data_IF_632744265135
#
_entry.id   IF_632744265135
#
_cell.length_a   1.000
_cell.length_b   1.000
_cell.length_c   1.000
_cell.angle_alpha   90.00
_cell.angle_beta   90.00
_cell.angle_gamma   90.00
#
_symmetry.space_group_name_H-M   'P 1'
#
loop_
_entity.id
_entity.type
_entity.pdbx_description
1 polymer ?
#
# COMPACT_ATOMS: atom_id res chain seq x y z
N UNK A 1 34.46 40.02 15.74
CA UNK A 1 32.74 40.36 15.13
C UNK A 1 32.49 39.34 14.46
N UNK A 2 32.79 39.20 13.48
CA UNK A 2 32.68 38.18 12.70
C UNK A 2 31.98 36.95 13.35
N UNK A 3 32.53 36.07 14.20
CA UNK A 3 32.45 34.99 14.81
C UNK A 3 31.29 35.15 15.43
N UNK A 4 30.39 36.56 16.09
CA UNK A 4 28.99 36.21 16.99
C UNK A 4 28.04 36.22 15.92
N UNK A 5 28.08 36.67 14.71
CA UNK A 5 27.39 36.94 13.36
C UNK A 5 26.70 35.60 12.92
N UNK A 6 27.98 34.66 12.35
CA UNK A 6 27.40 33.31 12.19
C UNK A 6 26.84 32.28 12.98
N UNK A 7 26.87 32.55 14.65
CA UNK A 7 25.92 31.77 15.52
C UNK A 7 24.61 32.16 15.26
N UNK A 8 24.48 34.06 15.43
CA UNK A 8 23.24 33.89 15.22
C UNK A 8 22.26 33.31 14.22
N UNK A 9 22.95 33.31 13.23
CA UNK A 9 22.23 33.18 12.03
C UNK A 9 21.76 31.25 11.72
N UNK A 10 22.39 30.52 12.39
CA UNK A 10 22.81 29.75 12.44
C UNK A 10 21.14 29.08 13.68
N UNK A 11 21.24 29.86 14.46
CA UNK A 11 20.47 29.82 15.57
C UNK A 11 18.45 30.52 14.75
N UNK A 12 18.84 31.29 14.24
CA UNK A 12 17.64 31.51 13.49
C UNK A 12 17.28 30.53 12.53
N UNK A 13 17.91 30.09 11.51
CA UNK A 13 17.75 29.21 10.63
C UNK A 13 16.91 27.34 11.37
N UNK A 14 17.52 27.81 13.04
CA UNK A 14 16.83 26.38 13.26
C UNK A 14 15.47 26.54 14.22
N UNK A 15 14.78 27.19 14.45
CA UNK A 15 13.55 27.77 14.67
C UNK A 15 12.82 27.77 13.58
N UNK A 16 12.74 27.52 12.45
CA UNK A 16 11.93 27.39 11.25
C UNK A 16 11.58 25.92 10.66
N UNK A 17 12.23 24.84 11.07
CA UNK A 17 12.02 23.27 11.09
C UNK A 17 11.97 22.38 12.44
N UNK A 18 10.64 22.55 12.94
CA UNK A 18 10.64 21.10 13.67
C UNK A 18 10.65 19.80 12.99
N UNK A 19 11.41 19.02 13.26
CA UNK A 19 11.00 17.30 13.33
C UNK A 19 11.71 16.26 12.46
N UNK A 20 13.52 16.40 12.87
CA UNK A 20 14.26 15.54 12.55
C UNK A 20 15.73 15.65 13.48
N UNK A 21 15.85 15.08 14.37
CA UNK A 21 17.25 14.82 15.09
C UNK A 21 18.39 14.65 14.28
N UNK A 22 18.17 13.86 13.36
CA UNK A 22 19.16 13.45 12.56
C UNK A 22 20.23 15.16 11.77
N UNK A 23 19.14 15.68 11.47
CA UNK A 23 19.42 17.38 11.23
C UNK A 23 20.02 18.26 12.09
N UNK A 24 19.92 17.98 13.49
CA UNK A 24 20.66 18.80 14.55
C UNK A 24 22.21 18.34 15.09
N UNK A 25 22.25 17.10 14.59
CA UNK A 25 23.41 16.52 14.61
C UNK A 25 24.39 17.04 13.62
N UNK A 26 23.91 16.55 12.30
CA UNK A 26 24.64 17.32 11.17
C UNK A 26 25.06 18.89 11.28
N UNK A 27 24.36 19.46 11.46
CA UNK A 27 24.42 21.09 11.36
C UNK A 27 25.53 21.21 12.63
N UNK A 28 25.49 20.94 14.02
CA UNK A 28 26.11 20.55 14.92
C UNK A 28 27.80 20.48 14.80
N UNK A 29 28.00 19.14 13.94
CA UNK A 29 28.92 18.49 13.53
C UNK A 29 30.02 19.83 12.48
N UNK A 30 29.06 20.12 11.46
CA UNK A 30 29.34 21.49 10.41
C UNK A 30 29.96 22.67 11.48
N UNK A 31 28.95 22.89 12.12
CA UNK A 31 29.55 24.06 13.24
C UNK A 31 30.88 23.96 14.13
N UNK A 32 31.27 22.74 14.32
CA UNK A 32 31.96 22.08 15.04
C UNK A 32 33.04 21.98 14.20
N UNK A 33 33.54 21.57 12.90
CA UNK A 33 34.26 21.67 11.98
C UNK A 33 35.27 23.35 11.37
N UNK A 34 33.97 24.03 11.25
CA UNK A 34 34.21 25.28 10.75
C UNK A 34 34.76 26.24 11.97
N UNK A 35 34.50 25.83 13.30
CA UNK A 35 35.35 26.81 14.42
C UNK A 35 36.47 25.93 14.30
N UNK A 36 37.14 25.06 14.16
CA UNK A 36 38.37 24.37 13.58
C UNK A 36 39.49 25.05 12.86
N UNK A 37 38.64 25.71 11.86
CA UNK A 37 39.48 26.22 10.63
C UNK A 37 40.14 28.13 11.46
N UNK A 38 38.53 28.58 12.14
CA UNK A 38 38.77 30.08 12.57
C UNK A 38 39.88 30.16 13.77
N UNK A 39 39.99 29.28 14.53
CA UNK A 39 40.33 29.48 16.56
C UNK A 39 42.22 29.68 16.46
N UNK A 40 42.65 30.32 17.34
CA UNK A 40 44.40 30.50 17.41
C UNK A 40 44.55 28.77 18.19
N UNK A 41 45.59 28.94 18.37
CA UNK A 41 45.78 27.26 18.42
C UNK A 41 45.91 27.10 19.89
N UNK A 42 45.79 27.60 20.90
CA UNK A 42 45.31 26.80 22.42
C UNK A 42 44.16 26.48 22.43
N UNK A 43 43.25 26.66 21.28
CA UNK A 43 41.63 26.75 21.09
C UNK A 43 41.04 25.02 20.57
N UNK A 44 42.05 24.93 19.84
CA UNK A 44 41.99 23.28 19.13
C UNK A 44 41.79 22.12 19.84
N UNK A 45 42.72 22.34 20.66
CA UNK A 45 42.84 21.57 21.43
C UNK A 45 41.08 20.70 22.13
N UNK A 46 40.81 21.43 22.83
CA UNK A 46 39.32 21.87 23.59
C UNK A 46 38.38 21.50 22.20
N UNK A 47 38.42 22.05 20.93
CA UNK A 47 37.37 21.77 19.89
C UNK A 47 37.26 20.39 19.67
N UNK A 48 38.47 19.67 19.19
CA UNK A 48 39.00 18.38 18.68
C UNK A 48 38.31 17.23 20.05
N UNK A 49 38.37 17.52 21.42
CA UNK A 49 38.06 16.57 22.08
C UNK A 49 36.41 16.54 21.96
N UNK A 50 35.66 17.84 22.06
CA UNK A 50 33.86 18.17 22.25
C UNK A 50 33.95 17.16 20.57
N UNK A 51 34.79 17.30 19.55
CA UNK A 51 34.00 16.53 18.60
C UNK A 51 34.10 14.99 18.56
N UNK A 52 35.71 14.61 18.92
CA UNK A 52 35.69 13.06 19.37
C UNK A 52 34.54 12.46 19.94
N UNK A 53 34.20 13.42 21.43
CA UNK A 53 32.75 13.50 22.24
C UNK A 53 31.78 13.09 21.58
N UNK A 54 31.51 14.30 20.95
CA UNK A 54 30.15 14.07 20.13
C UNK A 54 29.90 13.44 19.29
N UNK A 55 30.84 12.72 17.96
CA UNK A 55 31.05 11.68 17.09
C UNK A 55 31.06 10.49 18.48
N UNK A 56 31.39 10.35 19.35
CA UNK A 56 31.44 8.88 20.16
C UNK A 56 29.72 8.99 20.28
N UNK A 57 28.94 9.81 21.19
CA UNK A 57 27.12 9.83 21.38
C UNK A 57 26.79 9.88 19.76
N UNK A 58 26.69 9.92 19.26
CA UNK A 58 26.24 10.01 17.70
C UNK A 58 26.32 8.20 17.37
N UNK A 59 27.90 7.54 17.55
CA UNK A 59 27.60 6.07 17.83
C UNK A 59 26.76 5.59 18.65
N UNK A 60 27.21 6.18 19.34
CA UNK A 60 25.76 5.79 20.90
C UNK A 60 24.36 5.94 20.68
N UNK A 61 24.07 6.47 19.61
CA UNK A 61 22.27 6.54 19.59
C UNK A 61 21.75 5.13 19.30
N UNK A 62 20.79 5.00 20.12
CA UNK A 62 20.37 3.33 20.10
C UNK A 62 19.33 3.79 18.34
N UNK A 63 19.89 2.81 17.64
CA UNK A 63 19.25 3.12 16.39
C UNK A 63 18.01 2.55 16.57
N UNK A 64 16.76 3.99 16.87
CA UNK A 64 15.81 3.58 16.80
C UNK A 64 14.84 2.15 15.95
N UNK A 65 14.29 1.65 17.24
CA UNK A 65 13.66 0.60 16.32
C UNK A 65 12.50 1.33 15.39
N UNK A 66 12.70 1.24 14.25
CA UNK A 66 11.51 1.91 13.54
C UNK A 66 10.58 0.52 13.62
N UNK A 67 9.64 1.45 13.54
CA UNK A 67 8.06 0.17 13.37
C UNK A 67 8.20 0.22 12.40
N UNK A 68 7.73 -1.43 12.03
CA UNK A 68 7.31 -1.53 10.97
C UNK A 68 7.24 -1.52 9.85
N UNK A 69 6.99 0.04 9.34
CA UNK A 69 6.28 0.30 8.33
C UNK A 69 6.42 0.34 6.87
N UNK A 70 6.24 -1.48 6.99
CA UNK A 70 6.37 -1.81 5.20
C UNK A 70 5.08 -1.84 4.84
N UNK A 71 4.61 -0.90 3.60
CA UNK A 71 3.78 -1.34 3.08
C UNK A 71 2.90 -2.75 2.92
N UNK A 72 2.01 -2.79 2.88
CA UNK A 72 0.85 -3.84 2.84
C UNK A 72 1.20 -4.90 1.26
N UNK A 73 1.58 -5.53 1.11
CA UNK A 73 1.83 -6.56 -0.09
C UNK A 73 1.44 -7.78 -0.03
N UNK A 74 0.15 -8.23 -0.99
CA UNK A 74 -0.24 -9.58 -1.10
C UNK A 74 0.51 -10.58 -0.99
N UNK A 75 0.01 -11.87 -0.68
CA UNK A 75 1.09 -12.95 -1.16
C UNK A 75 1.01 -13.32 -2.37
N UNK A 76 0.26 -12.92 -3.34
CA UNK A 76 0.32 -12.78 -4.65
C UNK A 76 1.93 -12.03 -4.90
N UNK A 77 2.10 -10.88 -4.64
CA UNK A 77 2.92 -9.37 -4.59
C UNK A 77 4.38 -10.16 -4.51
N UNK A 78 4.34 -10.94 -2.63
CA UNK A 78 5.49 -11.58 -2.49
C UNK A 78 5.43 -12.76 -3.02
N UNK A 79 4.57 -13.20 -3.93
CA UNK A 79 5.56 -14.22 -4.93
C UNK A 79 6.10 -14.06 -5.81
N UNK A 80 5.92 -12.42 -6.52
CA UNK A 80 6.45 -12.79 -7.98
C UNK A 80 7.96 -12.02 -7.59
N UNK A 81 7.96 -11.28 -6.04
CA UNK A 81 9.04 -10.97 -5.55
C UNK A 81 10.15 -11.66 -5.00
N UNK A 82 9.34 -12.60 -4.31
CA UNK A 82 10.51 -13.92 -3.80
C UNK A 82 11.36 -14.47 -4.85
N UNK A 83 12.23 -14.84 -4.83
CA UNK A 83 13.34 -16.02 -5.89
C UNK A 83 13.20 -16.87 -5.34
N UNK A 84 12.92 -17.00 -4.15
CA UNK A 84 12.50 -19.21 -3.71
C UNK A 84 10.74 -18.66 -2.88
N UNK A 85 9.88 -19.79 -3.28
CA UNK A 85 8.74 -20.28 -2.66
C UNK A 85 8.55 -21.31 -2.46
N UNK A 86 8.53 -21.51 -0.88
CA UNK A 86 8.29 -23.04 -0.61
C UNK A 86 7.36 -23.73 0.16
N UNK A 87 6.45 -24.88 -0.08
CA UNK A 87 6.03 -25.51 1.71
C UNK A 87 6.98 -26.10 2.19
N UNK A 88 7.40 -25.40 3.65
CA UNK A 88 8.37 -25.91 4.12
C UNK A 88 7.85 -26.43 5.94
N UNK A 89 8.50 -27.58 6.54
CA UNK A 89 8.67 -27.77 7.91
C UNK A 89 9.78 -26.67 8.10
N UNK A 90 9.32 -26.06 9.24
CA UNK A 90 10.91 -25.57 10.25
C UNK A 90 11.61 -26.98 11.00
N UNK A 91 12.68 -26.80 10.57
CA UNK A 91 13.41 -27.69 11.76
C UNK A 91 14.38 -27.25 12.64
N UNK A 92 14.63 -26.13 12.70
CA UNK A 92 15.47 -25.35 13.53
C UNK A 92 14.94 -24.00 13.40
N UNK A 93 15.04 -23.07 14.39
CA UNK A 93 14.94 -21.79 15.05
C UNK A 93 16.78 -21.23 15.41
N UNK A 94 16.81 -19.79 15.01
CA UNK A 94 17.22 -19.16 16.13
C UNK A 94 16.44 -19.13 17.64
N UNK A 95 17.75 -19.19 18.75
CA UNK A 95 16.58 -18.83 19.65
C UNK A 95 16.15 -17.50 20.09
N UNK A 96 15.05 -17.84 21.36
CA UNK A 96 13.95 -16.47 21.44
C UNK A 96 14.37 -15.47 21.15
N UNK A 97 13.95 -14.60 20.43
CA UNK A 97 14.18 -12.92 19.85
C UNK A 97 15.64 -12.75 19.38
N UNK A 98 16.41 -13.59 19.17
CA UNK A 98 17.48 -13.86 18.14
C UNK A 98 17.48 -13.59 16.76
N UNK A 99 18.26 -12.94 16.19
CA UNK A 99 18.52 -12.89 14.74
C UNK A 99 19.46 -13.79 14.43
N UNK A 100 18.93 -14.68 13.24
CA UNK A 100 19.41 -15.89 12.57
C UNK A 100 18.94 -16.57 11.69
N UNK A 101 19.26 -17.61 11.43
CA UNK A 101 19.28 -18.38 10.40
C UNK A 101 18.15 -19.52 10.60
N UNK A 102 16.62 -19.97 9.76
CA UNK A 102 15.84 -20.96 10.52
C UNK A 102 16.18 -21.99 9.17
N UNK A 103 16.49 -23.27 10.03
CA UNK A 103 17.01 -24.01 8.87
C UNK A 103 15.13 -24.60 8.27
N UNK A 104 15.08 -24.81 7.05
CA UNK A 104 13.41 -25.63 6.91
C UNK A 104 13.79 -26.44 5.50
N UNK A 105 13.15 -27.42 5.90
CA UNK A 105 13.02 -28.55 5.44
C UNK A 105 11.93 -28.60 4.11
N UNK A 106 12.41 -28.59 2.73
CA UNK A 106 11.37 -28.22 1.79
C UNK A 106 10.54 -29.36 1.73
N UNK A 107 9.43 -29.35 2.13
CA UNK A 107 8.35 -30.22 1.90
C UNK A 107 7.84 -30.30 -0.12
N UNK A 108 7.36 -29.16 -0.67
CA UNK A 108 7.74 -28.20 -1.81
C UNK A 108 8.09 -27.13 -2.63
N UNK A 109 8.50 -27.40 -3.38
CA UNK A 109 8.87 -26.18 -4.58
C UNK A 109 8.04 -25.67 -5.13
N UNK A 110 7.18 -24.83 -4.94
CA UNK A 110 6.32 -23.90 -5.70
C UNK A 110 7.50 -22.76 -6.95
N UNK A 111 8.24 -22.13 -6.17
CA UNK A 111 9.04 -21.43 -6.99
C UNK A 111 10.77 -21.53 -6.77
N UNK A 112 11.56 -21.25 -7.58
CA UNK A 112 12.82 -21.25 -7.70
C UNK A 112 13.75 -22.70 -7.75
N UNK A 113 14.77 -23.19 -7.32
CA UNK A 113 15.18 -24.23 -8.10
C UNK A 113 15.20 -25.21 -6.86
N UNK A 114 15.01 -26.11 -6.75
CA UNK A 114 14.83 -27.75 -6.08
C UNK A 114 15.91 -28.09 -5.39
N UNK A 115 15.45 -27.62 -3.84
CA UNK A 115 16.32 -28.25 -2.52
C UNK A 115 15.86 -29.05 -1.33
N UNK A 116 16.10 -30.00 -1.06
CA UNK A 116 15.75 -30.70 -0.08
C UNK A 116 15.80 -29.74 1.18
N UNK A 117 16.51 -28.72 1.39
CA UNK A 117 16.56 -27.58 2.67
C UNK A 117 16.97 -26.29 1.93
N UNK A 118 16.23 -25.68 2.51
CA UNK A 118 16.03 -23.74 3.06
C UNK A 118 16.62 -23.29 4.08
N UNK A 119 17.42 -22.15 4.10
CA UNK A 119 17.69 -21.79 5.08
C UNK A 119 16.92 -19.89 4.69
N UNK A 120 15.91 -19.43 6.19
CA UNK A 120 15.30 -18.11 6.00
C UNK A 120 16.07 -17.67 7.30
N UNK A 121 16.15 -16.00 6.81
CA UNK A 121 16.36 -15.06 8.50
C UNK A 121 15.33 -14.79 8.50
N UNK A 122 15.71 -14.68 10.24
CA UNK A 122 14.64 -14.40 10.87
C UNK A 122 15.10 -13.32 11.93
N UNK A 123 14.96 -12.17 12.07
CA UNK A 123 15.38 -11.10 12.22
C UNK A 123 14.94 -10.67 14.13
N UNK A 124 15.50 -9.42 15.12
CA UNK A 124 14.90 -9.99 15.89
C UNK A 124 14.35 -8.25 16.02
N UNK A 125 13.87 -7.61 14.85
CA UNK A 125 13.47 -6.41 14.75
C UNK A 125 11.65 -6.57 14.96
N UNK A 126 11.00 -5.40 15.34
CA UNK A 126 9.48 -5.79 14.70
C UNK A 126 8.54 -6.21 14.30
N UNK A 127 9.55 -6.44 12.60
CA UNK A 127 8.98 -7.44 11.23
C UNK A 127 9.37 -9.03 11.37
N UNK A 128 9.89 -9.45 12.71
CA UNK A 128 10.20 -10.53 12.58
C UNK A 128 9.20 -11.41 12.57
N UNK A 129 9.63 -12.53 11.98
CA UNK A 129 8.19 -13.18 11.10
C UNK A 129 8.29 -14.53 11.89
N UNK A 130 8.58 -15.14 12.75
CA UNK A 130 8.17 -15.62 13.98
C UNK A 130 8.33 -17.45 13.59
N UNK A 131 9.74 -17.69 12.82
CA UNK A 131 9.60 -18.86 12.90
C UNK A 131 8.96 -19.96 13.81
N UNK A 132 8.42 -21.27 13.64
CA UNK A 132 8.02 -22.26 15.02
C UNK A 132 8.39 -23.67 14.58
N UNK A 133 9.50 -24.27 15.25
CA UNK A 133 9.99 -25.11 14.85
C UNK A 133 8.91 -26.57 14.62
N UNK A 134 8.80 -27.67 13.80
CA UNK A 134 8.13 -28.74 13.90
C UNK A 134 6.51 -27.87 12.97
N UNK A 135 6.61 -26.40 12.95
CA UNK A 135 5.59 -25.81 12.08
C UNK A 135 5.41 -26.34 10.60
N UNK A 136 4.21 -26.78 9.74
CA UNK A 136 4.28 -26.25 8.45
C UNK A 136 4.11 -25.07 8.01
N UNK A 137 4.90 -24.69 6.79
CA UNK A 137 4.40 -23.28 6.25
C UNK A 137 4.83 -22.82 4.78
N UNK A 138 3.95 -22.20 4.32
CA UNK A 138 4.44 -21.47 2.76
C UNK A 138 5.73 -20.25 3.40
N UNK A 139 6.77 -20.50 2.97
CA UNK A 139 8.32 -19.54 2.79
C UNK A 139 8.14 -18.26 1.71
N UNK A 140 8.32 -17.58 1.56
CA UNK A 140 8.73 -16.45 0.22
C UNK A 140 10.20 -15.83 0.71
N UNK A 141 11.13 -16.46 0.29
CA UNK A 141 12.40 -16.01 0.60
C UNK A 141 13.31 -15.03 -0.68
N UNK A 142 13.59 -13.72 -0.54
CA UNK A 142 14.23 -13.02 -1.46
C UNK A 142 15.78 -13.74 -1.60
N UNK A 143 16.72 -13.03 -2.75
CA UNK A 143 18.01 -13.21 -3.06
C UNK A 143 18.92 -14.48 -2.02
N UNK A 144 18.78 -13.55 -1.03
CA UNK A 144 19.89 -13.26 -0.25
C UNK A 144 19.09 -14.25 1.07
N UNK A 145 18.21 -15.20 0.75
CA UNK A 145 17.52 -16.19 2.11
C UNK A 145 16.57 -15.03 3.19
N UNK A 146 16.69 -13.90 2.61
CA UNK A 146 15.94 -13.01 3.38
C UNK A 146 14.28 -13.23 3.19
N UNK A 147 13.60 -13.25 4.27
CA UNK A 147 12.21 -13.54 4.46
C UNK A 147 11.69 -12.43 4.12
N UNK A 148 10.87 -12.46 3.20
CA UNK A 148 9.63 -11.73 2.41
C UNK A 148 8.39 -12.44 3.36
N UNK A 149 7.49 -12.85 3.52
CA UNK A 149 6.84 -13.64 4.10
C UNK A 149 6.94 -14.89 4.70
N UNK A 150 5.91 -15.46 5.82
CA UNK A 150 5.94 -16.65 6.35
C UNK A 150 4.47 -16.80 6.62
N UNK A 151 3.92 -18.16 5.98
CA UNK A 151 2.01 -18.24 6.39
C UNK A 151 2.31 -19.83 6.72
N UNK A 152 1.89 -19.56 8.33
CA UNK A 152 2.04 -20.73 9.33
C UNK A 152 1.03 -21.94 8.28
N UNK A 153 0.85 -23.16 8.02
CA UNK A 153 -0.39 -24.01 7.57
C UNK A 153 -0.76 -24.60 8.29
N UNK A 154 -2.24 -25.01 7.53
CA UNK A 154 -3.46 -26.09 7.86
C UNK A 154 -2.93 -26.99 6.86
N UNK A 155 -3.61 -28.49 6.51
CA UNK A 155 -3.27 -29.38 5.67
C UNK A 155 -4.14 -29.21 4.20
N UNK A 156 -5.05 -28.13 4.49
CA UNK A 156 -6.35 -28.14 3.38
C UNK A 156 -5.76 -26.81 3.06
N UNK A 157 -4.70 -25.74 3.22
CA UNK A 157 -4.75 -24.21 3.08
C UNK A 157 -4.37 -23.93 1.88
N UNK A 158 -6.35 -23.14 1.47
CA UNK A 158 -6.93 -22.64 0.10
C UNK A 158 -5.52 -21.49 -0.57
N UNK A 159 -5.03 -20.73 0.18
CA UNK A 159 -4.02 -19.83 -0.32
C UNK A 159 -2.65 -20.75 -0.88
N UNK A 160 -2.27 -22.06 -0.73
CA UNK A 160 -1.46 -22.92 -1.80
C UNK A 160 -2.18 -23.58 -2.24
N UNK A 161 -3.18 -23.51 -2.67
CA UNK A 161 -3.74 -23.99 -4.10
C UNK A 161 -4.07 -22.78 -4.90
N UNK A 162 -4.63 -21.93 -4.47
CA UNK A 162 -4.45 -20.84 -5.61
C UNK A 162 -3.16 -20.15 -5.32
N UNK A 163 -2.11 -20.51 -4.74
CA UNK A 163 -0.44 -19.99 -5.56
C UNK A 163 -0.41 -20.78 -6.55
N UNK A 164 -0.50 -22.15 -6.18
CA UNK A 164 -0.11 -23.25 -7.45
C UNK A 164 -0.73 -23.04 -8.71
N UNK A 165 -1.81 -22.97 -8.39
CA UNK A 165 -2.60 -22.39 -9.82
C UNK A 165 -1.86 -21.26 -10.82
N UNK A 166 -1.43 -20.22 -9.57
CA UNK A 166 -0.52 -18.67 -10.02
C UNK A 166 0.64 -19.45 -10.64
N UNK A 167 1.26 -19.95 -10.19
CA UNK A 167 2.79 -20.73 -10.59
C UNK A 167 2.74 -21.16 -11.68
N UNK A 168 1.47 -22.29 -11.94
CA UNK A 168 1.21 -23.27 -12.94
C UNK A 168 0.98 -22.08 -14.42
N UNK A 169 0.35 -20.99 -14.38
CA UNK A 169 0.20 -20.03 -15.33
C UNK A 169 1.40 -19.52 -15.69
N UNK A 170 1.50 -19.87 -16.93
CA UNK A 170 3.17 -19.22 -17.67
C UNK A 170 2.92 -17.70 -18.35
N UNK A 171 1.64 -17.24 -19.20
CA UNK A 171 0.93 -16.62 -19.79
C UNK A 171 0.70 -14.84 -18.75
N UNK A 172 0.28 -14.00 -19.05
CA UNK A 172 -0.78 -12.77 -18.37
C UNK A 172 -1.96 -13.59 -18.28
N UNK A 173 -2.73 -13.86 -19.81
CA UNK A 173 -3.94 -14.73 -19.28
C UNK A 173 -4.34 -15.60 -18.53
N UNK A 174 -3.21 -16.42 -18.73
CA UNK A 174 -3.42 -17.92 -17.58
C UNK A 174 -3.18 -17.08 -15.93
N UNK A 175 -2.60 -16.69 -15.79
CA UNK A 175 -2.16 -15.57 -14.64
C UNK A 175 -3.69 -15.17 -14.22
N UNK A 176 -4.67 -14.19 -15.18
CA UNK A 176 -5.75 -13.61 -14.63
C UNK A 176 -6.61 -15.01 -14.87
N UNK A 177 -6.53 -15.61 -15.41
CA UNK A 177 -7.61 -16.54 -14.71
C UNK A 177 -7.87 -17.76 -13.48
N UNK A 178 -6.50 -17.53 -13.10
CA UNK A 178 -5.81 -17.98 -12.22
C UNK A 178 -6.44 -17.37 -10.76
N UNK A 179 -6.05 -16.04 -10.42
CA UNK A 179 -6.49 -15.11 -10.32
C UNK A 179 -7.99 -14.99 -9.91
N UNK A 180 -9.06 -14.45 -11.24
CA UNK A 180 -10.36 -14.69 -11.14
C UNK A 180 -10.62 -15.73 -10.56
N UNK A 181 -10.14 -16.97 -10.66
CA UNK A 181 -10.91 -18.53 -10.11
C UNK A 181 -10.52 -18.05 -8.22
N UNK A 182 -9.30 -17.79 -7.90
CA UNK A 182 -9.54 -17.30 -6.96
C UNK A 182 -10.05 -16.09 -6.00
N UNK A 183 -10.55 -15.16 -6.74
CA UNK A 183 -11.22 -14.33 -6.36
C UNK A 183 -12.82 -15.34 -6.43
N UNK A 184 -13.53 -15.49 -7.62
CA UNK A 184 -14.49 -16.29 -7.32
C UNK A 184 -14.96 -17.34 -6.50
N UNK A 185 -14.02 -18.54 -6.22
CA UNK A 185 -14.27 -19.60 -5.33
C UNK A 185 -13.47 -19.54 -4.25
N UNK A 186 -12.37 -18.72 -3.79
CA UNK A 186 -11.76 -18.89 -2.31
C UNK A 186 -12.27 -18.61 -1.42
N UNK A 187 -11.66 -18.44 -0.39
CA UNK A 187 -12.25 -18.22 0.94
C UNK A 187 -11.78 -16.52 0.99
N UNK A 188 -12.52 -16.09 1.63
CA UNK A 188 -12.17 -14.71 1.92
C UNK A 188 -11.11 -13.91 1.79
N UNK A 189 -9.97 -14.35 2.65
CA UNK A 189 -8.63 -13.87 3.00
C UNK A 189 -7.90 -14.32 1.75
N UNK A 190 -8.17 -15.06 0.50
CA UNK A 190 -7.77 -15.51 -0.81
C UNK A 190 -7.98 -14.24 -1.87
N UNK A 191 -9.65 -14.54 -1.38
CA UNK A 191 -9.98 -13.49 -2.36
C UNK A 191 -9.41 -11.90 -2.16
N UNK A 192 -9.26 -11.72 -1.08
CA UNK A 192 -8.75 -10.18 -0.66
C UNK A 192 -7.53 -10.11 -1.61
N UNK A 193 -6.65 -11.07 -0.69
CA UNK A 193 -4.92 -11.12 -1.54
C UNK A 193 -5.36 -11.13 -2.94
N UNK A 194 -6.23 -12.11 -3.59
CA UNK A 194 -6.12 -12.35 -4.92
C UNK A 194 -6.44 -10.66 -5.60
N UNK A 195 -7.59 -10.45 -5.17
CA UNK A 195 -8.00 -9.06 -5.66
C UNK A 195 -7.56 -7.95 -5.99
N UNK A 196 -6.63 -7.59 -4.52
CA UNK A 196 -5.71 -6.24 -4.09
C UNK A 196 -4.80 -6.58 -4.91
N UNK A 197 -4.32 -7.87 -5.68
CA UNK A 197 -2.75 -8.35 -6.30
C UNK A 197 -3.77 -7.66 -8.00
N UNK A 198 -4.53 -8.08 -8.33
CA UNK A 198 -5.24 -7.64 -9.34
C UNK A 198 -5.33 -6.26 -10.03
N UNK A 199 -5.85 -5.34 -8.63
CA UNK A 199 -6.06 -4.23 -8.45
C UNK A 199 -5.15 -3.63 -8.52
N UNK A 200 -4.00 -3.86 -8.55
CA UNK A 200 -2.66 -3.49 -8.76
C UNK A 200 -1.92 -3.62 -10.14
N UNK A 201 -2.25 -4.00 -10.93
CA UNK A 201 -1.81 -5.15 -11.97
C UNK A 201 -2.82 -4.24 -13.48
N UNK A 202 -2.26 -3.21 -13.74
CA UNK A 202 -2.90 -2.53 -14.67
C UNK A 202 -2.76 -3.49 -16.30
N UNK A 203 -1.70 -4.28 -16.14
CA UNK A 203 -1.34 -5.03 -17.18
C UNK A 203 -2.24 -5.87 -17.27
N UNK A 204 -2.75 -7.13 -16.23
CA UNK A 204 -3.12 -7.80 -15.95
C UNK A 204 -4.93 -7.38 -15.70
N UNK A 205 -5.35 -6.42 -15.67
CA UNK A 205 -6.64 -5.40 -15.35
C UNK A 205 -6.89 -5.74 -17.24
N UNK A 206 -6.34 -4.85 -17.34
CA UNK A 206 -6.53 -4.68 -19.36
C UNK A 206 -6.44 -6.55 -19.91
N UNK A 207 -6.66 -7.16 -19.55
CA UNK A 207 -6.98 -8.69 -19.55
C UNK A 207 -8.09 -9.45 -19.41
N UNK A 208 -8.67 -8.69 -18.60
CA UNK A 208 -10.10 -9.58 -17.95
C UNK A 208 -10.89 -9.28 -19.18
N UNK A 209 -11.23 -10.24 -19.57
CA UNK A 209 -12.33 -10.77 -20.82
C UNK A 209 -13.74 -10.39 -20.27
N UNK A 210 -14.84 -10.26 -21.13
CA UNK A 210 -16.39 -10.30 -20.31
C UNK A 210 -16.97 -11.29 -19.62
N UNK A 211 -16.58 -12.37 -20.01
CA UNK A 211 -17.02 -14.01 -19.12
C UNK A 211 -15.78 -13.94 -17.83
N UNK A 212 -14.50 -13.61 -17.81
CA UNK A 212 -13.87 -13.35 -15.89
C UNK A 212 -14.44 -11.73 -15.21
N UNK A 213 -15.18 -11.18 -16.21
CA UNK A 213 -15.73 -10.05 -15.57
C UNK A 213 -17.54 -10.23 -15.32
N UNK A 214 -17.83 -11.28 -15.77
CA UNK A 214 -19.20 -11.41 -15.66
C UNK A 214 -18.76 -12.48 -14.32
N UNK A 215 -17.93 -13.10 -13.93
CA UNK A 215 -17.36 -14.02 -13.00
C UNK A 215 -17.18 -12.82 -11.34
N UNK A 216 -16.19 -11.96 -11.84
CA UNK A 216 -16.29 -11.27 -10.82
C UNK A 216 -17.36 -10.52 -10.44
N UNK A 217 -17.73 -10.41 -11.01
CA UNK A 217 -19.35 -9.24 -10.56
C UNK A 217 -20.20 -10.32 -9.85
N UNK A 218 -20.16 -11.22 -10.25
CA UNK A 218 -21.15 -12.58 -9.51
C UNK A 218 -20.85 -13.13 -8.47
N UNK A 219 -19.00 -12.56 -8.16
CA UNK A 219 -18.44 -13.18 -6.73
C UNK A 219 -18.45 -11.59 -6.13
N UNK A 220 -18.61 -10.30 -6.56
CA UNK A 220 -18.68 -9.23 -5.57
C UNK A 220 -20.22 -9.10 -4.32
N UNK A 221 -19.49 -9.31 -3.25
CA UNK A 221 -20.56 -8.60 -2.59
C UNK A 221 -20.60 -7.46 -1.97
N UNK A 222 -21.40 -6.65 -1.28
CA UNK A 222 -21.40 -5.22 -1.23
C UNK A 222 -20.08 -4.77 -0.27
N UNK A 223 -19.80 -5.74 0.68
CA UNK A 223 -18.89 -5.43 1.70
C UNK A 223 -17.30 -5.78 1.46
N UNK A 224 -17.29 -6.41 0.18
CA UNK A 224 -15.99 -6.74 -0.71
C UNK A 224 -14.86 -5.71 -1.09
N UNK A 225 -14.54 -4.86 -0.47
CA UNK A 225 -13.72 -4.00 -0.52
C UNK A 225 -12.42 -3.83 -1.91
N UNK A 226 -11.71 -5.09 -1.80
CA UNK A 226 -10.66 -5.51 -2.89
C UNK A 226 -11.48 -5.61 -4.57
N UNK A 227 -12.36 -6.17 -4.11
CA UNK A 227 -13.38 -6.57 -5.16
C UNK A 227 -13.58 -5.24 -6.09
N UNK A 228 -14.40 -4.81 -5.36
CA UNK A 228 -14.83 -3.57 -5.27
C UNK A 228 -13.85 -2.48 -6.03
N UNK A 229 -12.42 -2.58 -5.68
CA UNK A 229 -11.66 -1.78 -6.37
C UNK A 229 -11.31 -1.96 -7.87
N UNK A 230 -11.37 -3.84 -8.02
CA UNK A 230 -11.36 -4.16 -9.48
C UNK A 230 -11.78 -3.89 -10.32
N UNK A 231 -13.41 -3.94 -9.57
CA UNK A 231 -14.74 -3.78 -10.48
C UNK A 231 -14.42 -1.99 -11.49
N UNK A 232 -13.85 -1.29 -9.84
CA UNK A 232 -14.33 0.31 -10.52
C UNK A 232 -13.22 0.59 -11.83
N UNK A 233 -11.87 0.15 -11.27
CA UNK A 233 -10.52 -0.22 -11.75
C UNK A 233 -10.99 -0.55 -13.73
N UNK A 234 -11.98 -1.62 -13.83
CA UNK A 234 -12.51 -1.81 -15.17
C UNK A 234 -13.35 -1.06 -16.02
N UNK A 235 -13.88 -0.63 -15.06
CA UNK A 235 -15.35 0.51 -15.59
C UNK A 235 -15.23 1.70 -15.47
N UNK A 236 -14.27 2.16 -14.64
CA UNK A 236 -13.91 4.14 -14.23
C UNK A 236 -12.82 4.12 -15.18
N UNK A 237 -11.85 3.04 -15.40
CA UNK A 237 -10.47 3.78 -15.89
C UNK A 237 -9.68 4.27 -14.32
N UNK A 238 -9.87 3.69 -13.49
CA UNK A 238 -9.84 4.10 -12.26
C UNK A 238 -8.79 4.20 -11.32
N UNK A 239 -7.54 5.26 -10.92
CA UNK A 239 -6.66 5.09 -10.58
C UNK A 239 -6.74 4.49 -8.91
N UNK A 240 -5.81 3.85 -8.94
CA UNK A 240 -5.37 3.07 -7.59
C UNK A 240 -4.99 3.73 -6.22
N UNK A 241 -6.53 3.68 -5.54
CA UNK A 241 -6.36 4.47 -4.33
C UNK A 241 -5.26 4.26 -3.39
N UNK A 242 -5.05 5.65 -2.57
CA UNK A 242 -3.85 5.51 -1.60
C UNK A 242 -4.42 4.49 -0.75
N UNK A 243 -3.95 3.43 -0.12
CA UNK A 243 -4.04 2.70 0.94
C UNK A 243 -5.22 3.86 2.04
N UNK A 244 -4.69 5.14 2.44
CA UNK A 244 -5.03 5.24 3.92
C UNK A 244 -6.42 6.60 3.86
N UNK A 245 -7.26 6.75 3.01
CA UNK A 245 -7.51 8.06 3.15
C UNK A 245 -9.48 8.39 2.80
N UNK A 246 -9.80 7.18 2.88
CA UNK A 246 -11.86 7.34 2.37
C UNK A 246 -12.21 6.66 3.20
N UNK A 247 -13.01 7.33 4.39
CA UNK A 247 -14.16 6.33 5.28
C UNK A 247 -15.22 6.12 4.45
N UNK A 248 -16.03 6.75 2.93
CA UNK A 248 -16.75 6.55 2.54
C UNK A 248 -16.45 5.79 0.72
N UNK A 249 -14.83 5.66 0.73
CA UNK A 249 -14.65 5.35 -0.36
C UNK A 249 -15.17 3.93 -0.89
N UNK A 250 -15.25 2.95 -0.28
CA UNK A 250 -15.71 1.87 -1.03
C UNK A 250 -17.35 1.67 -1.11
N UNK A 251 -17.34 2.70 -0.42
CA UNK A 251 -19.28 2.95 -0.30
C UNK A 251 -19.57 3.80 -2.04
N UNK A 252 -18.53 4.39 -2.00
CA UNK A 252 -19.08 5.97 -3.24
C UNK A 252 -18.99 4.27 -4.44
N UNK A 253 -17.39 3.41 -4.61
CA UNK A 253 -17.36 2.69 -5.88
C UNK A 253 -18.52 1.29 -5.36
N UNK A 254 -19.22 0.91 -4.31
CA UNK A 254 -19.91 0.38 -4.69
C UNK A 254 -21.59 0.73 -5.03
N UNK A 255 -21.62 2.09 -5.17
CA UNK A 255 -22.75 3.30 -5.86
C UNK A 255 -22.42 2.86 -7.14
N UNK A 256 -21.73 2.90 -7.51
CA UNK A 256 -20.96 3.42 -9.18
C UNK A 256 -21.53 2.03 -9.68
N UNK A 257 -20.57 1.03 -9.25
CA UNK A 257 -20.86 -0.21 -9.71
C UNK A 257 -22.12 -1.27 -9.19
N UNK A 258 -23.40 -0.40 -9.15
CA UNK A 258 -24.89 -0.97 -8.69
C UNK A 258 -25.26 -1.00 -10.77
N UNK A 259 -25.56 -2.23 -10.65
CA UNK A 259 -26.54 -2.34 -12.06
C UNK A 259 -27.42 -1.10 -12.84
N UNK A 260 -26.89 -0.97 -14.02
CA UNK A 260 -27.91 0.41 -15.13
C UNK A 260 -29.33 0.47 -14.11
N UNK A 261 -29.58 1.65 -13.82
CA UNK A 261 -30.54 1.94 -13.04
C UNK A 261 -31.54 3.15 -13.95
N UNK A 262 -32.53 3.90 -13.28
CA UNK A 262 -33.75 4.76 -13.46
C UNK A 262 -32.64 6.14 -14.05
N UNK A 263 -32.04 5.73 -13.57
CA UNK A 263 -30.78 7.28 -13.88
C UNK A 263 -30.05 7.34 -15.28
N UNK A 264 -30.27 6.29 -16.06
CA UNK A 264 -29.75 5.70 -17.47
C UNK A 264 -30.28 6.45 -18.30
N UNK A 265 -31.29 6.71 -18.35
CA UNK A 265 -32.38 7.34 -19.42
C UNK A 265 -32.82 8.67 -19.06
N UNK A 266 -32.15 9.45 -17.37
CA UNK A 266 -32.41 11.08 -17.49
C UNK A 266 -31.38 11.87 -18.37
N UNK A 267 -31.78 12.64 -18.90
CA UNK A 267 -31.35 14.07 -19.13
C UNK A 267 -30.23 14.63 -18.15
N UNK A 268 -29.39 15.54 -18.21
CA UNK A 268 -28.65 16.40 -17.58
C UNK A 268 -29.41 16.97 -16.43
N UNK A 269 -30.19 17.86 -16.96
CA UNK A 269 -31.24 18.80 -15.95
C UNK A 269 -31.74 17.91 -15.16
N UNK A 270 -32.09 16.55 -14.82
CA UNK A 270 -33.41 15.83 -14.10
C UNK A 270 -31.53 14.77 -13.49
N UNK A 271 -30.68 14.65 -13.72
CA UNK A 271 -29.52 14.09 -13.08
C UNK A 271 -29.14 15.39 -12.47
N UNK A 272 -29.08 16.65 -12.90
CA UNK A 272 -28.82 17.84 -11.68
C UNK A 272 -29.68 18.09 -10.49
N UNK A 273 -30.97 17.62 -10.70
CA UNK A 273 -31.99 18.04 -9.59
C UNK A 273 -31.72 16.45 -8.79
N UNK A 274 -31.36 15.33 -9.63
CA UNK A 274 -30.98 14.15 -8.72
C UNK A 274 -30.15 14.84 -7.35
N UNK A 275 -28.77 15.35 -7.86
CA UNK A 275 -27.30 15.41 -7.35
C UNK A 275 -28.10 16.40 -5.85
N UNK A 276 -28.70 17.56 -6.40
CA UNK A 276 -29.15 18.39 -5.34
C UNK A 276 -30.29 18.28 -4.56
N UNK A 277 -31.21 16.67 -5.09
CA UNK A 277 -32.40 16.42 -4.29
C UNK A 277 -32.08 15.88 -2.78
N UNK A 278 -30.61 15.25 -2.33
CA UNK A 278 -31.01 14.63 -1.28
C UNK A 278 -30.93 15.52 0.00
N UNK A 279 -30.64 14.56 1.28
CA UNK A 279 -30.59 15.45 2.32
C UNK A 279 -28.90 15.75 2.75
N UNK A 280 -28.54 16.65 4.13
CA UNK A 280 -27.15 16.69 3.66
C UNK A 280 -26.38 15.51 4.78
N UNK A 281 -25.24 15.26 4.29
CA UNK A 281 -24.47 13.90 4.03
C UNK A 281 -24.14 12.79 3.14
N UNK A 282 -23.86 11.99 3.25
CA UNK A 282 -23.53 10.64 1.91
C UNK A 282 -24.48 10.44 1.75
N UNK A 283 -24.45 10.35 0.35
CA UNK A 283 -25.76 9.36 -0.48
C UNK A 283 -25.40 8.94 -1.67
N UNK A 284 -25.12 7.60 -2.03
CA UNK A 284 -25.48 7.09 -3.52
C UNK A 284 -25.71 7.03 -4.28
N UNK A 285 -27.50 7.99 -4.65
CA UNK A 285 -27.39 8.13 -5.55
C UNK A 285 -26.89 9.46 -5.95
N UNK A 286 -26.63 10.51 -5.49
CA UNK A 286 -25.89 11.49 -5.47
C UNK A 286 -25.09 11.53 -6.45
N UNK A 287 -23.82 10.30 -6.23
CA UNK A 287 -22.53 10.08 -6.45
C UNK A 287 -22.70 9.28 -8.31
N UNK A 288 -24.24 8.89 -7.99
CA UNK A 288 -24.26 7.65 -9.38
C UNK A 288 -24.71 8.87 -10.64
N UNK A 289 -25.82 9.67 -9.48
CA UNK A 289 -26.23 10.86 -10.79
C UNK A 289 -25.16 12.29 -11.19
N UNK A 290 -24.03 11.87 -10.48
CA UNK A 290 -22.97 13.02 -11.29
C UNK A 290 -22.07 11.89 -11.96
N UNK A 291 -21.35 10.86 -12.04
CA UNK A 291 -21.03 9.96 -12.66
C UNK A 291 -21.61 9.77 -14.22
N UNK A 292 -23.16 9.60 -14.09
CA UNK A 292 -23.73 10.03 -15.39
C UNK A 292 -23.51 11.12 -15.86
N UNK A 293 -23.79 12.39 -14.88
CA UNK A 293 -23.79 13.54 -16.02
C UNK A 293 -22.12 13.70 -16.31
N UNK A 294 -21.34 13.28 -16.37
CA UNK A 294 -19.93 13.30 -16.48
C UNK A 294 -19.63 12.52 -17.65
N UNK A 295 -20.16 11.34 -17.81
CA UNK A 295 -20.60 10.61 -18.93
C UNK A 295 -21.58 11.18 -20.58
N UNK A 296 -22.76 11.97 -19.77
CA UNK A 296 -23.47 13.15 -20.82
C UNK A 296 -22.68 13.86 -21.36
N UNK A 297 -21.90 14.68 -20.48
CA UNK A 297 -20.94 15.91 -20.67
C UNK A 297 -19.50 15.40 -21.33
N UNK A 298 -18.95 14.45 -21.27
CA UNK A 298 -17.86 13.70 -21.94
C UNK A 298 -16.42 14.96 -20.92
N UNK A 299 -17.02 15.26 -19.36
CA UNK A 299 -15.92 16.27 -19.00
C UNK A 299 -16.34 15.93 -18.04
N UNK A 300 -14.70 15.59 -16.87
CA UNK A 300 -14.40 15.13 -15.37
C UNK A 300 -15.44 16.32 -14.85
N UNK A 301 -16.46 16.62 -14.37
CA UNK A 301 -16.85 17.96 -13.30
C UNK A 301 -15.78 17.72 -12.16
N UNK A 302 -15.94 16.59 -11.32
CA UNK A 302 -14.91 16.45 -10.12
C UNK A 302 -14.64 15.38 -9.76
N UNK A 303 -13.22 15.27 -9.37
CA UNK A 303 -13.06 13.70 -8.89
C UNK A 303 -13.42 12.62 -7.79
N UNK A 304 -14.16 11.95 -8.49
CA UNK A 304 -15.27 10.70 -8.08
C UNK A 304 -14.06 10.47 -6.51
N UNK A 305 -12.70 10.28 -6.28
CA UNK A 305 -12.46 10.01 -5.20
C UNK A 305 -13.07 11.14 -3.97
N UNK A 306 -13.82 12.01 -3.76
CA UNK A 306 -13.98 12.90 -3.37
C UNK A 306 -15.42 13.37 -3.05
N UNK A 307 -16.52 13.06 -3.72
CA UNK A 307 -17.94 12.59 -3.20
C UNK A 307 -17.78 12.40 -1.76
N UNK A 308 -17.27 11.02 -1.50
CA UNK A 308 -17.71 10.36 -0.18
C UNK A 308 -16.86 11.31 0.99
N UNK A 309 -15.95 12.53 0.62
CA UNK A 309 -15.65 13.54 1.85
C UNK A 309 -16.66 13.89 2.79
N UNK A 310 -18.26 14.44 2.40
CA UNK A 310 -19.26 14.27 3.32
C UNK A 310 -19.53 16.14 2.87
N UNK A 311 -19.87 16.45 1.88
CA UNK A 311 -20.48 17.55 1.63
C UNK A 311 -21.40 18.11 2.19
N UNK A 312 -21.08 19.33 1.94
CA UNK A 312 -22.11 20.72 2.91
C UNK A 312 -23.31 20.54 1.62
N UNK A 313 -24.26 20.74 2.18
CA UNK A 313 -25.68 21.06 1.21
C UNK A 313 -24.80 21.88 -0.52
N UNK A 314 -24.01 23.08 -0.25
CA UNK A 314 -23.63 24.13 -0.94
C UNK A 314 -23.13 23.35 -1.85
N UNK A 315 -22.17 22.18 -1.48
CA UNK A 315 -20.96 21.58 -2.27
C UNK A 315 -21.90 20.92 -3.31
N UNK A 316 -23.09 19.84 -2.42
CA UNK A 316 -23.78 19.51 -3.70
C UNK A 316 -24.85 20.47 -4.87
N UNK A 317 -25.11 21.37 -4.07
CA UNK A 317 -25.42 22.75 -5.45
C UNK A 317 -24.30 22.95 -6.53
N UNK A 318 -23.18 23.18 -6.00
CA UNK A 318 -22.26 23.22 -7.03
C UNK A 318 -21.82 22.08 -7.92
N UNK A 319 -21.81 21.33 -7.44
CA UNK A 319 -21.69 19.76 -8.23
C UNK A 319 -23.02 19.84 -8.94
N UNK A 320 -23.94 20.31 -8.87
CA UNK A 320 -25.52 20.17 -9.78
C UNK A 320 -25.42 21.01 -10.61
N UNK A 321 -25.37 22.69 -10.45
CA UNK A 321 -24.99 23.85 -11.20
C UNK A 321 -23.59 23.55 -12.59
N UNK A 322 -22.30 22.30 -11.87
CA UNK A 322 -21.52 22.19 -13.03
C UNK A 322 -22.12 20.98 -13.43
N UNK A 323 -23.22 20.22 -13.22
CA UNK A 323 -23.77 19.03 -14.06
C UNK A 323 -24.62 19.83 -15.39
N UNK A 324 -25.24 20.75 -14.53
CA UNK A 324 -25.86 21.53 -16.03
C UNK A 324 -25.15 22.31 -16.93
N UNK A 325 -24.12 22.96 -16.25
CA UNK A 325 -23.34 23.60 -16.95
C UNK A 325 -22.21 23.05 -17.87
N UNK A 326 -21.82 22.15 -17.45
CA UNK A 326 -20.71 21.33 -18.14
C UNK A 326 -19.08 21.60 -18.00
N UNK A 327 -19.50 22.79 -16.82
CA UNK A 327 -18.29 23.13 -16.32
C UNK A 327 -17.60 22.59 -14.67
N UNK A 328 -16.17 22.46 -15.06
CA UNK A 328 -15.53 21.81 -13.77
C UNK A 328 -16.09 22.62 -12.47
N UNK A 329 -15.94 22.07 -11.45
CA UNK A 329 -16.06 22.75 -9.57
C UNK A 329 -15.10 23.56 -9.52
N UNK A 330 -14.71 24.92 -9.55
CA UNK A 330 -13.48 25.44 -9.74
C UNK A 330 -13.02 25.67 -7.87
N UNK A 331 -11.92 25.14 -7.94
CA UNK A 331 -11.31 25.23 -6.63
C UNK A 331 -10.37 25.94 -6.25
#
# INVERSE_FOLDING_TARGET
MIAGTLLAAAVLLFTATPGSAPGLACLLFAAAALSLFVTPRPARTIARTFLAAAALLLLAIPRSAQACSRPYRTQFDLFDQATRVAEVRVEQTPGRREAGMARLRVLRTLKGSSRATLEGKETNTSCHVGYRTGRRAVVFLGPHGETLAYHERRASDPLVLALRAFVAAKDPDARVRALVDAIATGPAGVKDEAAWYLANRPELLARIDLSARERLLAAAEPRDQPLLVVLARLELDFPAPPPSHYRNYYADLAALLRPRDELDDLGVEALAGQVERGREGYDPQRIRAMDRCERQTGRMLYPVLRYGQGPSGHFWTELARSCRTGEPVKR
#
